data_IF_732409321635
#
_entry.id   IF_732409321635
#
_cell.length_a   1.000
_cell.length_b   1.000
_cell.length_c   1.000
_cell.angle_alpha   90.00
_cell.angle_beta   90.00
_cell.angle_gamma   90.00
#
_symmetry.space_group_name_H-M   'P 1'
#
loop_
_entity.id
_entity.type
_entity.pdbx_description
1 polymer ?
#
# COMPACT_ATOMS: atom_id res chain seq x y z
N UNK A 1 -4.70 -12.04 -19.98
CA UNK A 1 -5.24 -10.30 -19.51
C UNK A 1 -5.93 -9.79 -20.29
N UNK A 2 -6.00 -9.39 -21.74
CA UNK A 2 -6.48 -8.73 -22.14
C UNK A 2 -8.38 -9.55 -22.25
N UNK A 3 -8.38 -10.50 -22.28
CA UNK A 3 -9.81 -11.23 -22.53
C UNK A 3 -10.31 -11.23 -21.00
N UNK A 4 -9.62 -11.17 -20.21
CA UNK A 4 -10.15 -10.79 -18.45
C UNK A 4 -10.77 -9.23 -18.49
N UNK A 5 -10.38 -8.29 -19.46
CA UNK A 5 -10.36 -6.96 -19.47
C UNK A 5 -9.49 -5.98 -18.51
N UNK A 6 -8.61 -6.52 -18.07
CA UNK A 6 -7.31 -6.14 -17.16
C UNK A 6 -7.03 -5.27 -18.19
N UNK A 7 -6.61 -3.77 -17.49
CA UNK A 7 -6.13 -2.44 -17.60
C UNK A 7 -5.04 -2.04 -17.24
N UNK A 8 -4.28 -2.84 -16.27
CA UNK A 8 -3.07 -2.66 -15.10
C UNK A 8 -2.56 -4.01 -14.45
N UNK A 9 -1.21 -3.85 -14.16
CA UNK A 9 -0.81 -5.13 -13.26
C UNK A 9 0.05 -4.52 -12.31
N UNK A 10 0.38 -5.02 -11.63
CA UNK A 10 1.41 -5.22 -10.36
C UNK A 10 2.26 -5.71 -10.73
N UNK A 11 3.45 -5.12 -10.59
CA UNK A 11 4.95 -5.81 -10.27
C UNK A 11 5.23 -5.79 -9.55
N UNK A 12 5.62 -7.04 -8.40
CA UNK A 12 6.51 -6.23 -7.18
C UNK A 12 7.44 -6.65 -7.35
N UNK A 13 8.53 -7.22 -8.51
CA UNK A 13 10.23 -7.49 -8.10
C UNK A 13 10.58 -7.31 -9.22
N UNK A 14 12.06 -6.49 -10.12
CA UNK A 14 12.10 -6.20 -11.63
C UNK A 14 13.59 -6.60 -11.53
N UNK A 15 14.47 -6.88 -12.33
CA UNK A 15 15.97 -6.64 -12.63
C UNK A 15 15.95 -5.38 -13.56
N UNK A 16 16.49 -4.25 -12.67
CA UNK A 16 16.65 -3.14 -13.36
C UNK A 16 17.78 -2.63 -14.36
N UNK A 17 18.74 -4.41 -14.78
CA UNK A 17 19.43 -4.48 -15.52
C UNK A 17 19.20 -5.22 -17.01
N UNK A 18 17.69 -5.72 -16.54
CA UNK A 18 17.34 -6.46 -17.74
C UNK A 18 16.58 -5.83 -19.41
N UNK A 19 16.38 -6.21 -19.92
CA UNK A 19 15.76 -5.46 -21.10
C UNK A 19 14.08 -5.55 -21.22
N UNK A 20 13.09 -4.68 -20.93
CA UNK A 20 11.81 -5.04 -21.05
C UNK A 20 11.17 -4.09 -22.00
N UNK A 21 11.94 -3.90 -22.86
CA UNK A 21 10.87 -3.35 -24.11
C UNK A 21 10.18 -3.94 -24.77
N UNK A 22 10.20 -5.73 -24.55
CA UNK A 22 9.27 -6.58 -25.31
C UNK A 22 7.87 -6.38 -24.89
N UNK A 23 8.26 -6.92 -23.63
CA UNK A 23 6.92 -6.83 -22.48
C UNK A 23 6.53 -5.78 -22.13
N UNK A 24 7.17 -4.65 -22.36
CA UNK A 24 6.25 -3.23 -21.46
C UNK A 24 5.57 -2.88 -22.84
N UNK A 25 6.07 -3.03 -24.24
CA UNK A 25 5.41 -3.17 -25.31
C UNK A 25 4.35 -3.70 -25.94
N UNK A 26 4.24 -5.26 -25.42
CA UNK A 26 3.04 -5.96 -25.27
C UNK A 26 1.86 -5.36 -23.99
N UNK A 27 2.31 -5.26 -23.24
CA UNK A 27 1.21 -4.42 -22.30
C UNK A 27 0.67 -3.05 -22.55
N UNK A 28 1.40 -1.94 -23.52
CA UNK A 28 1.12 -0.71 -23.77
C UNK A 28 0.03 -1.25 -24.64
N UNK A 29 0.31 -2.38 -26.25
CA UNK A 29 -0.27 -2.95 -27.01
C UNK A 29 -1.59 -3.25 -26.36
N UNK A 30 -1.67 -3.92 -25.60
CA UNK A 30 -3.69 -4.51 -25.14
C UNK A 30 -3.78 -3.32 -24.07
N UNK A 31 -3.18 -1.82 -23.86
CA UNK A 31 -4.01 -1.04 -22.82
C UNK A 31 -3.62 -1.02 -21.54
N UNK A 32 -2.65 -1.73 -21.15
CA UNK A 32 -2.33 -2.31 -19.69
C UNK A 32 -0.81 -2.11 -19.19
N UNK A 33 -1.14 -0.91 -18.17
CA UNK A 33 -0.58 -0.22 -17.35
C UNK A 33 0.39 -1.01 -16.44
N UNK A 34 1.40 -0.60 -15.94
CA UNK A 34 2.24 -1.65 -14.97
C UNK A 34 2.53 -0.46 -13.70
N UNK A 35 2.15 -0.96 -12.76
CA UNK A 35 2.64 -0.37 -11.31
C UNK A 35 3.63 -1.07 -10.78
N UNK A 36 4.56 -0.61 -10.62
CA UNK A 36 6.62 -1.74 -10.26
C UNK A 36 6.92 -0.97 -8.55
N UNK A 37 6.82 -2.27 -7.91
CA UNK A 37 7.43 -1.60 -6.79
C UNK A 37 8.60 -1.62 -7.06
N UNK A 38 9.89 -0.53 -6.47
CA UNK A 38 10.72 -0.30 -6.54
C UNK A 38 11.99 -0.83 -5.64
N UNK A 39 11.44 -1.41 -4.75
CA UNK A 39 12.39 -2.66 -3.92
C UNK A 39 12.84 -3.70 -4.62
N UNK A 40 13.96 -4.04 -4.09
CA UNK A 40 14.54 -5.78 -4.82
C UNK A 40 14.52 -6.44 -3.31
N UNK A 41 14.82 -8.10 -3.30
CA UNK A 41 14.61 -8.82 -2.68
C UNK A 41 15.93 -8.77 -1.44
N UNK A 42 16.54 -7.89 -1.49
CA UNK A 42 17.97 -6.74 -0.93
C UNK A 42 17.55 -5.88 0.46
N UNK A 43 16.29 -5.18 -0.63
CA UNK A 43 16.39 -3.76 0.15
C UNK A 43 14.84 -3.04 0.46
N UNK A 44 14.24 -4.22 0.99
CA UNK A 44 12.80 -4.41 2.05
C UNK A 44 13.47 -3.45 3.44
N UNK A 45 12.34 -2.28 3.24
CA UNK A 45 12.43 -1.69 4.80
C UNK A 45 11.89 -2.56 5.47
N UNK A 46 12.52 -3.00 6.96
CA UNK A 46 11.81 -3.92 7.64
C UNK A 46 11.41 -3.38 8.48
N UNK A 47 10.32 -3.85 9.31
CA UNK A 47 9.33 -2.87 10.26
C UNK A 47 10.01 -2.98 11.87
N UNK A 48 11.04 -4.05 11.84
CA UNK A 48 10.92 -3.84 13.49
C UNK A 48 12.63 -3.30 13.48
N UNK A 49 13.44 -2.44 12.26
CA UNK A 49 14.74 -2.25 12.12
C UNK A 49 14.29 -1.17 11.23
N UNK A 50 13.41 -0.04 10.79
CA UNK A 50 13.74 0.33 9.97
C UNK A 50 14.78 1.29 9.60
N UNK A 51 15.72 0.92 8.47
CA UNK A 51 16.27 1.73 7.67
C UNK A 51 15.90 2.05 6.31
N UNK A 52 16.35 3.20 6.09
CA UNK A 52 16.97 3.87 4.51
C UNK A 52 18.12 4.46 4.51
N UNK A 53 18.97 3.97 3.41
CA UNK A 53 19.94 4.05 3.54
C UNK A 53 20.47 3.83 1.61
N UNK A 54 21.50 4.34 1.38
CA UNK A 54 22.71 4.46 0.32
C UNK A 54 22.41 3.38 -0.41
N UNK A 55 22.52 2.32 0.14
CA UNK A 55 22.35 1.12 -1.15
C UNK A 55 21.47 0.64 -1.35
N UNK A 56 19.68 0.92 -0.69
CA UNK A 56 18.40 0.89 -0.34
C UNK A 56 17.97 1.84 -1.74
N UNK A 57 18.18 3.40 -1.35
CA UNK A 57 18.10 4.40 -2.32
C UNK A 57 18.35 4.25 -3.65
N UNK A 58 20.14 3.48 -4.20
CA UNK A 58 20.42 3.67 -5.25
C UNK A 58 19.68 2.10 -5.97
N UNK A 59 19.25 1.50 -5.08
CA UNK A 59 18.61 -0.02 -6.27
C UNK A 59 16.91 0.40 -6.43
N UNK A 60 16.43 1.20 -5.86
CA UNK A 60 15.35 1.96 -5.83
C UNK A 60 15.68 2.53 -7.18
N UNK A 61 16.42 3.68 -7.58
CA UNK A 61 16.60 4.45 -8.48
C UNK A 61 17.19 3.77 -9.48
N UNK A 62 17.69 2.57 -9.60
CA UNK A 62 17.73 1.68 -10.73
C UNK A 62 16.62 1.11 -11.48
N UNK A 63 15.46 1.06 -10.28
CA UNK A 63 14.13 0.11 -10.97
C UNK A 63 13.75 1.48 -11.44
N UNK A 64 13.83 2.63 -11.05
CA UNK A 64 13.41 3.74 -11.40
C UNK A 64 13.66 3.99 -12.92
N UNK A 65 15.09 4.02 -13.03
CA UNK A 65 16.04 4.07 -14.03
C UNK A 65 15.53 3.23 -15.34
N UNK A 66 15.36 2.28 -14.86
CA UNK A 66 15.17 0.93 -16.01
C UNK A 66 13.73 1.13 -16.45
N UNK A 67 12.45 1.86 -15.41
CA UNK A 67 11.00 1.91 -16.33
C UNK A 67 10.50 3.27 -16.69
N UNK A 68 11.23 4.03 -16.45
CA UNK A 68 10.47 5.99 -16.20
C UNK A 68 10.51 6.45 -17.94
N UNK A 69 11.10 5.28 -19.10
CA UNK A 69 11.23 5.74 -20.11
C UNK A 69 9.73 4.82 -20.91
N UNK A 70 8.81 4.10 -19.95
CA UNK A 70 7.58 3.79 -20.85
C UNK A 70 6.86 4.31 -20.75
N UNK A 71 5.76 4.63 -21.17
CA UNK A 71 4.68 5.45 -21.72
C UNK A 71 3.69 4.94 -20.56
N UNK A 72 3.36 3.56 -20.10
CA UNK A 72 2.31 2.61 -19.54
C UNK A 72 2.79 2.47 -18.37
N UNK A 73 4.65 2.87 -17.92
CA UNK A 73 4.66 3.13 -16.07
C UNK A 73 3.52 3.42 -15.80
N UNK A 74 2.62 3.22 -14.83
CA UNK A 74 1.71 3.90 -14.24
C UNK A 74 1.97 4.64 -13.09
N UNK A 75 3.09 4.02 -11.95
CA UNK A 75 3.14 4.55 -10.72
C UNK A 75 4.46 3.71 -10.29
N UNK A 76 4.96 3.95 -9.24
CA UNK A 76 6.49 3.24 -8.20
C UNK A 76 5.73 3.26 -7.12
N UNK A 77 5.97 2.01 -6.49
CA UNK A 77 5.47 1.64 -5.33
C UNK A 77 7.30 1.69 -3.88
N UNK A 78 7.35 2.61 -3.16
CA UNK A 78 8.27 2.27 -2.04
C UNK A 78 8.51 1.57 -0.67
N UNK A 79 7.80 0.51 -1.29
CA UNK A 79 7.14 -0.64 -0.36
C UNK A 79 5.79 -1.35 -0.19
N UNK A 80 5.87 -2.36 0.17
CA UNK A 80 4.59 -3.17 -0.18
C UNK A 80 4.53 -3.87 1.82
N UNK A 81 3.60 -3.82 2.34
CA UNK A 81 3.31 -4.63 3.69
C UNK A 81 4.23 -4.37 4.78
N UNK A 82 5.05 -2.81 4.68
CA UNK A 82 5.90 -2.45 5.56
C UNK A 82 5.64 -2.78 7.40
N UNK A 83 4.50 -2.45 7.14
CA UNK A 83 3.56 -1.92 8.54
C UNK A 83 2.53 -2.95 8.34
N UNK A 84 2.56 -4.16 9.78
CA UNK A 84 1.81 -5.34 9.45
C UNK A 84 1.08 -5.22 11.35
N UNK A 85 1.71 -4.47 11.71
CA UNK A 85 1.49 -4.70 13.14
C UNK A 85 1.03 -3.07 13.52
N UNK A 86 0.18 -2.36 15.24
CA UNK A 86 0.35 -0.88 15.54
C UNK A 86 1.33 -1.08 16.42
N UNK A 87 2.76 -1.78 16.54
CA UNK A 87 3.67 -1.83 17.01
C UNK A 87 4.76 -1.13 15.68
N UNK A 88 4.87 -1.73 14.50
CA UNK A 88 5.50 -1.80 13.24
C UNK A 88 5.27 -0.16 12.74
N UNK A 89 4.28 0.97 13.36
CA UNK A 89 4.08 2.30 13.01
C UNK A 89 5.39 3.00 12.80
N UNK A 90 6.79 2.81 13.28
CA UNK A 90 7.77 2.99 13.88
C UNK A 90 8.08 3.60 12.41
N UNK A 91 8.54 2.17 11.68
CA UNK A 91 8.60 2.40 10.23
C UNK A 91 8.06 3.53 9.34
N UNK A 92 6.78 3.64 9.50
CA UNK A 92 6.24 4.75 8.66
C UNK A 92 6.87 5.95 8.40
N UNK A 93 8.07 6.73 9.18
CA UNK A 93 8.52 8.04 8.86
C UNK A 93 9.66 7.33 7.42
N UNK A 94 10.08 6.31 8.00
CA UNK A 94 11.48 5.70 6.82
C UNK A 94 10.63 5.27 5.32
N UNK A 95 9.41 5.44 5.16
CA UNK A 95 8.54 4.65 3.90
C UNK A 95 8.21 5.84 3.35
N UNK A 96 7.95 6.92 4.26
CA UNK A 96 7.55 8.35 3.64
C UNK A 96 9.31 9.09 3.51
N UNK A 97 10.00 8.61 3.86
CA UNK A 97 11.93 9.31 3.17
C UNK A 97 11.89 8.56 2.14
N UNK A 98 11.52 7.09 1.94
CA UNK A 98 12.09 6.44 0.65
C UNK A 98 10.77 7.30 -0.86
N UNK A 99 9.57 7.30 -0.42
CA UNK A 99 9.09 8.54 -1.47
C UNK A 99 9.48 9.78 -1.17
N UNK A 100 9.48 10.36 -0.13
CA UNK A 100 10.42 11.73 -0.82
C UNK A 100 11.49 11.99 -1.80
N UNK A 101 12.46 10.91 -0.91
CA UNK A 101 13.79 10.80 -2.02
C UNK A 101 13.93 10.46 -3.03
N UNK A 102 13.07 9.42 -3.32
CA UNK A 102 12.37 8.50 -5.61
C UNK A 102 11.95 9.93 -5.70
N UNK A 103 11.02 10.49 -5.58
CA UNK A 103 10.98 12.19 -6.02
C UNK A 103 11.56 12.77 -6.51
N UNK A 104 12.32 13.16 -5.53
CA UNK A 104 13.14 14.18 -5.65
C UNK A 104 14.60 13.81 -6.74
N UNK A 105 14.73 12.30 -6.61
CA UNK A 105 15.46 11.70 -7.78
C UNK A 105 15.02 11.79 -8.84
N UNK A 106 13.62 11.76 -8.92
CA UNK A 106 12.84 11.59 -10.84
C UNK A 106 13.05 12.96 -10.71
N UNK A 107 12.86 13.64 -10.46
CA UNK A 107 12.30 15.63 -10.55
C UNK A 107 13.76 15.54 -10.50
N UNK A 108 14.98 15.22 -10.21
CA UNK A 108 15.95 15.52 -10.41
C UNK A 108 16.99 15.39 -11.82
N UNK A 109 16.54 14.48 -12.23
CA UNK A 109 16.48 13.59 -13.60
C UNK A 109 15.77 14.16 -14.86
N UNK A 110 14.40 14.80 -14.24
CA UNK A 110 13.82 15.86 -15.17
C UNK A 110 13.13 14.20 -15.83
N UNK A 111 12.57 13.30 -15.36
CA UNK A 111 11.91 12.25 -15.69
C UNK A 111 10.64 12.47 -15.25
N UNK A 112 9.34 11.89 -16.51
CA UNK A 112 7.92 12.24 -16.19
C UNK A 112 7.51 12.29 -14.87
N UNK A 113 6.47 12.91 -14.73
CA UNK A 113 5.97 12.91 -12.91
C UNK A 113 4.85 11.73 -13.04
N UNK A 114 6.29 10.43 -12.78
CA UNK A 114 5.24 9.31 -12.39
C UNK A 114 4.99 8.98 -10.65
N UNK A 115 3.98 8.92 -10.64
CA UNK A 115 3.45 9.03 -9.45
C UNK A 115 4.05 7.97 -8.40
N UNK A 116 4.65 8.51 -7.14
CA UNK A 116 4.83 7.36 -5.80
C UNK A 116 4.46 7.22 -5.12
N UNK A 117 4.18 5.73 -4.26
CA UNK A 117 3.08 5.63 -3.81
C UNK A 117 3.66 4.75 -2.09
N UNK A 118 2.37 3.94 -1.70
CA UNK A 118 2.85 2.68 -0.89
C UNK A 118 1.35 2.15 -1.08
N UNK A 119 1.61 0.70 -0.47
CA UNK A 119 0.93 -0.63 -0.55
C UNK A 119 0.66 -0.63 1.23
N UNK A 120 -0.23 -0.77 0.99
CA UNK A 120 -0.33 -1.26 3.31
C UNK A 120 -1.23 -2.60 3.13
N UNK A 121 -1.03 -3.19 4.53
CA UNK A 121 -1.78 -4.20 4.90
C UNK A 121 -2.79 -3.83 5.66
N UNK A 122 -3.80 -4.32 5.23
CA UNK A 122 -5.37 -4.33 5.88
C UNK A 122 -5.60 -4.76 7.52
N UNK A 123 -4.78 -3.66 8.43
CA UNK A 123 -4.55 -3.93 9.52
C UNK A 123 -5.47 -2.77 10.37
N UNK A 124 -6.38 -3.15 10.73
CA UNK A 124 -7.34 -2.17 11.97
C UNK A 124 -6.58 -1.20 12.78
N UNK A 125 -5.58 -1.88 13.66
CA UNK A 125 -4.74 -0.89 14.32
C UNK A 125 -4.15 -0.08 13.50
N UNK A 126 -3.87 0.35 12.29
CA UNK A 126 -2.96 1.01 11.64
C UNK A 126 -3.92 2.24 10.87
N UNK A 127 -5.09 1.14 11.07
CA UNK A 127 -6.14 2.48 10.24
C UNK A 127 -6.75 3.33 11.17
N UNK A 128 -7.06 4.77 10.41
CA UNK A 128 -6.59 5.27 9.33
C UNK A 128 -5.34 5.91 9.56
N UNK A 129 -4.67 5.95 10.64
CA UNK A 129 -3.42 6.69 11.05
C UNK A 129 -2.46 6.32 9.95
N UNK A 130 -2.43 5.18 9.09
CA UNK A 130 -1.15 4.92 8.29
C UNK A 130 -1.29 6.12 7.24
N UNK A 131 -2.72 5.90 6.18
CA UNK A 131 -3.13 6.24 5.00
C UNK A 131 -2.74 7.69 5.26
N UNK A 132 -3.34 9.08 6.36
CA UNK A 132 -3.35 9.72 7.03
C UNK A 132 -1.81 10.29 7.13
N UNK A 133 -0.89 9.38 8.03
CA UNK A 133 0.66 9.80 8.09
C UNK A 133 1.28 10.05 6.61
N UNK A 134 1.16 9.04 5.85
CA UNK A 134 1.80 9.38 4.56
C UNK A 134 1.44 10.55 3.91
N UNK A 135 -0.01 10.25 3.81
CA UNK A 135 -0.65 12.10 2.93
C UNK A 135 -0.28 13.28 3.58
N UNK A 136 -0.34 13.39 5.20
CA UNK A 136 -0.14 14.41 5.90
C UNK A 136 1.32 15.16 6.25
N UNK A 137 1.38 16.38 6.68
CA UNK A 137 2.68 17.31 6.97
C UNK A 137 2.69 18.70 6.63
N UNK A 138 3.40 19.72 6.84
CA UNK A 138 3.58 20.74 6.34
C UNK A 138 4.40 21.20 5.37
N UNK A 139 5.21 19.79 4.55
CA UNK A 139 5.94 20.03 3.64
C UNK A 139 5.45 18.80 2.39
N UNK A 140 4.69 19.68 1.00
CA UNK A 140 3.71 18.49 0.57
C UNK A 140 4.31 18.01 -0.47
N UNK A 141 5.94 17.86 -0.52
CA UNK A 141 6.82 17.37 -1.47
C UNK A 141 7.09 15.82 -0.30
N UNK A 142 6.59 15.64 0.87
CA UNK A 142 6.95 14.20 1.53
C UNK A 142 5.84 13.86 1.52
N UNK A 143 4.63 13.90 1.03
CA UNK A 143 3.21 13.35 0.91
C UNK A 143 3.25 12.45 -0.07
N UNK A 144 2.92 11.10 -0.27
CA UNK A 144 2.94 10.41 -0.87
C UNK A 144 1.72 10.82 -2.16
N UNK A 145 2.63 10.34 -4.20
CA UNK A 145 1.30 10.44 -4.80
C UNK A 145 0.25 10.14 -4.99
N UNK A 146 -0.08 8.74 -3.88
CA UNK A 146 -1.11 7.69 -3.82
C UNK A 146 -0.30 6.81 -2.34
N UNK A 147 -2.33 6.07 -1.76
CA UNK A 147 -2.12 5.12 -1.16
C UNK A 147 -2.47 3.98 -2.03
N UNK A 148 -2.02 2.83 -1.16
CA UNK A 148 -2.94 1.73 -2.02
C UNK A 148 -3.15 0.47 -0.27
N UNK A 149 -3.97 -0.42 -0.52
CA UNK A 149 -4.33 -1.10 0.33
C UNK A 149 -4.15 -2.61 -0.02
N UNK A 150 -3.93 -3.59 0.77
CA UNK A 150 -4.04 -4.80 0.07
C UNK A 150 -5.35 -5.28 1.03
N UNK A 151 -6.51 -5.43 0.28
CA UNK A 151 -7.72 -5.87 1.24
C UNK A 151 -8.47 -6.72 1.23
N UNK A 152 -8.35 -7.82 2.05
CA UNK A 152 -9.06 -9.26 2.09
C UNK A 152 -10.11 -9.78 2.61
N UNK A 153 -10.64 -8.55 3.11
CA UNK A 153 -11.62 -8.91 3.90
C UNK A 153 -13.14 -9.06 3.30
N UNK A 154 -13.19 -9.15 2.11
CA UNK A 154 -14.16 -9.74 1.53
C UNK A 154 -14.11 -11.12 0.96
N UNK A 155 -14.46 -11.92 1.47
CA UNK A 155 -14.04 -13.46 1.85
C UNK A 155 -15.82 -14.41 1.17
N UNK A 156 -15.88 -15.00 0.01
CA UNK A 156 -17.32 -15.94 -0.20
C UNK A 156 -18.20 -14.86 -0.88
N UNK A 157 -18.97 -15.63 -0.21
CA UNK A 157 -21.19 -14.42 -0.03
C UNK A 157 -20.46 -13.59 0.80
N UNK A 158 -20.24 -12.36 0.70
CA UNK A 158 -20.66 -11.45 1.75
C UNK A 158 -21.21 -10.03 1.11
N UNK A 159 -21.36 -9.07 1.67
CA UNK A 159 -21.82 -7.57 1.22
C UNK A 159 -20.93 -6.43 1.70
N UNK A 160 -21.30 -5.28 1.08
CA UNK A 160 -20.57 -4.15 1.56
C UNK A 160 -20.13 -3.54 2.92
N UNK A 161 -21.50 -3.83 3.69
CA UNK A 161 -21.37 -3.79 5.21
C UNK A 161 -20.94 -5.13 6.09
N UNK A 162 -20.98 -5.98 5.74
CA UNK A 162 -20.83 -7.48 6.03
C UNK A 162 -18.96 -7.81 5.91
N UNK A 163 -19.13 -7.28 4.97
CA UNK A 163 -17.02 -7.25 5.07
C UNK A 163 -16.11 -6.24 5.09
N UNK A 164 -17.08 -5.36 5.91
CA UNK A 164 -16.03 -4.02 6.58
C UNK A 164 -15.39 -2.91 5.37
N UNK A 165 -15.77 -2.98 4.21
CA UNK A 165 -16.06 -2.32 3.15
C UNK A 165 -16.28 -1.05 3.44
N UNK A 166 -17.66 -0.54 4.25
CA UNK A 166 -17.94 0.32 5.06
C UNK A 166 -17.39 1.40 5.22
N UNK A 167 -16.37 0.75 6.21
CA UNK A 167 -15.06 1.09 7.08
C UNK A 167 -14.23 1.59 6.05
N UNK A 168 -13.67 0.94 5.62
CA UNK A 168 -12.58 1.33 4.32
C UNK A 168 -13.24 2.54 3.66
N UNK A 169 -14.11 2.55 3.50
CA UNK A 169 -15.15 3.42 2.53
C UNK A 169 -14.81 5.09 3.54
N UNK A 170 -15.42 4.63 4.79
CA UNK A 170 -15.66 6.02 5.97
C UNK A 170 -13.93 6.82 6.21
N UNK A 171 -13.01 5.39 6.25
CA UNK A 171 -11.97 6.36 6.15
C UNK A 171 -11.29 7.07 5.12
N UNK A 172 -11.88 6.34 4.26
CA UNK A 172 -11.72 7.51 2.62
C UNK A 172 -11.77 8.79 2.33
N UNK A 173 -13.00 8.61 2.78
CA UNK A 173 -14.41 9.46 2.19
C UNK A 173 -13.98 11.03 2.17
N UNK A 174 -12.74 11.54 2.74
CA UNK A 174 -11.89 12.93 2.57
C UNK A 174 -10.96 12.89 2.36
N UNK A 175 -10.24 11.63 2.32
CA UNK A 175 -8.19 11.68 1.44
C UNK A 175 -8.28 12.66 0.37
N UNK A 176 -7.19 13.06 0.46
CA UNK A 176 -6.76 14.02 -0.59
C UNK A 176 -5.59 13.64 -1.79
N UNK A 177 -5.35 12.42 -1.70
CA UNK A 177 -4.28 11.66 -2.76
C UNK A 177 -5.45 10.97 -3.21
N UNK A 178 -4.85 9.77 -4.33
CA UNK A 178 -5.96 8.78 -4.95
C UNK A 178 -5.82 7.24 -4.32
N UNK A 179 -6.41 6.68 -3.66
CA UNK A 179 -6.68 5.73 -3.18
C UNK A 179 -7.03 4.47 -4.31
N UNK A 180 -6.77 3.14 -3.95
CA UNK A 180 -7.33 1.66 -4.15
C UNK A 180 -7.01 0.91 -3.62
N UNK A 181 -7.15 -0.80 -4.09
CA UNK A 181 -6.93 -1.78 -3.51
C UNK A 181 -5.75 -2.13 -4.41
N UNK A 182 -4.40 -2.30 -4.09
CA UNK A 182 -3.43 -2.93 -4.68
C UNK A 182 -3.04 -4.27 -4.68
N UNK A 183 -4.39 -5.04 -3.58
CA UNK A 183 -4.49 -6.41 -3.75
C UNK A 183 -6.06 -6.59 -3.12
N UNK A 184 -6.82 -7.78 -4.01
CA UNK A 184 -8.06 -8.55 -3.71
C UNK A 184 -8.37 -9.42 -3.84
N UNK A 185 -9.41 -9.79 -3.57
CA UNK A 185 -9.47 -11.74 -3.85
C UNK A 185 -9.38 -12.90 -2.81
N UNK A 186 -9.66 -12.31 -1.87
CA UNK A 186 -9.57 -13.23 -0.50
C UNK A 186 -10.06 -15.02 -0.96
N UNK A 187 -9.18 -15.95 -0.79
CA UNK A 187 -9.15 -17.28 -1.76
C UNK A 187 -10.44 -18.05 -0.27
N UNK A 188 -10.98 -17.50 0.57
CA UNK A 188 -11.53 -18.86 1.59
C UNK A 188 -12.65 -17.99 1.92
N UNK A 189 -14.06 -18.44 1.64
CA UNK A 189 -13.92 -20.06 0.89
C UNK A 189 -13.73 -19.87 -0.51
N UNK A 190 -13.07 -21.09 -1.15
CA UNK A 190 -13.27 -21.21 -2.74
C UNK A 190 -15.02 -21.92 -3.18
N UNK A 191 -14.84 -21.45 -4.14
CA UNK A 191 -14.35 -20.83 -5.97
C UNK A 191 -14.72 -19.35 -5.13
N UNK A 192 -13.56 -18.79 -5.34
CA UNK A 192 -13.93 -17.30 -4.99
C UNK A 192 -14.74 -16.40 -6.05
N UNK A 193 -15.58 -16.16 -5.96
CA UNK A 193 -16.85 -15.06 -6.54
C UNK A 193 -16.49 -13.84 -7.29
N UNK A 194 -15.48 -13.05 -6.67
CA UNK A 194 -14.91 -11.81 -7.16
C UNK A 194 -16.76 -10.93 -6.87
N UNK A 195 -17.51 -11.16 -6.11
CA UNK A 195 -18.72 -10.36 -5.89
C UNK A 195 -18.02 -8.90 -5.25
N UNK A 196 -16.80 -8.59 -4.58
CA UNK A 196 -16.27 -7.80 -3.92
C UNK A 196 -16.19 -6.52 -5.41
N UNK A 197 -15.77 -6.94 -6.17
CA UNK A 197 -15.54 -6.14 -7.35
C UNK A 197 -16.53 -5.40 -7.85
N UNK A 198 -18.24 -5.66 -7.93
CA UNK A 198 -19.07 -5.21 -8.09
C UNK A 198 -19.42 -3.95 -7.03
N UNK A 199 -19.32 -4.14 -5.58
CA UNK A 199 -19.12 -3.23 -4.67
C UNK A 199 -18.26 -2.44 -4.68
N UNK A 200 -16.29 -2.47 -5.53
CA UNK A 200 -15.52 -1.53 -5.69
C UNK A 200 -15.86 -0.58 -6.62
N UNK A 201 -16.72 -1.01 -7.51
CA UNK A 201 -16.68 -0.42 -8.68
C UNK A 201 -18.47 0.29 -8.73
N UNK A 202 -19.16 0.23 -7.55
CA UNK A 202 -20.22 0.85 -7.78
C UNK A 202 -20.22 2.50 -6.60
N UNK A 203 -20.94 3.17 -7.19
CA UNK A 203 -21.40 4.51 -6.81
C UNK A 203 -21.26 4.56 -5.49
N UNK A 204 -21.05 3.69 -4.48
CA UNK A 204 -20.52 3.88 -3.30
C UNK A 204 -19.52 3.64 -3.01
N UNK A 205 -18.66 3.37 -4.04
CA UNK A 205 -17.19 3.33 -3.50
C UNK A 205 -16.21 3.78 -4.72
N UNK A 206 -16.91 4.23 -6.15
CA UNK A 206 -16.27 4.49 -7.24
C UNK A 206 -16.27 6.08 -7.16
N UNK A 207 -16.70 6.88 -6.45
CA UNK A 207 -16.41 8.32 -6.29
C UNK A 207 -15.20 8.52 -5.12
N UNK A 208 -14.54 7.10 -4.57
CA UNK A 208 -13.31 7.67 -3.34
C UNK A 208 -12.27 6.70 -4.06
N UNK A 209 -12.48 5.17 -4.55
CA UNK A 209 -11.15 4.25 -4.50
C UNK A 209 -11.50 4.49 -6.12
N UNK A 210 -10.17 4.27 -6.48
CA UNK A 210 -9.19 4.24 -7.86
C UNK A 210 -9.64 3.38 -8.94
N UNK A 211 -10.42 1.81 -8.08
CA UNK A 211 -10.45 0.30 -8.45
C UNK A 211 -9.81 -0.23 -7.58
N UNK A 212 -9.26 -1.32 -8.46
CA UNK A 212 -8.70 -2.86 -7.72
C UNK A 212 -7.87 -3.92 -8.15
N UNK A 213 -6.54 -4.52 -7.85
CA UNK A 213 -5.94 -5.24 -8.71
C UNK A 213 -6.25 -6.79 -7.37
N UNK A 214 -6.57 -7.25 -8.41
CA UNK A 214 -6.52 -9.06 -8.15
C UNK A 214 -5.12 -9.46 -8.02
N UNK A 215 -4.84 -10.40 -6.75
CA UNK A 215 -4.30 -11.15 -6.09
C UNK A 215 -4.42 -13.06 -6.48
N UNK A 216 -3.58 -13.67 -7.52
CA UNK A 216 -2.95 -13.01 -8.67
C UNK A 216 -2.88 -13.76 -9.76
N UNK A 217 -2.42 -12.82 -10.62
CA UNK A 217 -2.13 -13.82 -12.44
C UNK A 217 -1.84 -15.49 -12.33
N UNK A 218 -0.73 -15.99 -11.60
CA UNK A 218 -0.18 -17.10 -11.99
C UNK A 218 -0.64 -18.23 -10.52
N UNK A 219 -0.86 -19.10 -10.65
CA UNK A 219 -1.23 -20.27 -9.55
C UNK A 219 0.30 -20.71 -9.37
N UNK A 220 0.70 -20.33 -7.86
CA UNK A 220 1.76 -20.80 -7.05
C UNK A 220 1.41 -21.52 -5.98
N UNK A 221 2.07 -21.82 -4.48
CA UNK A 221 1.48 -22.71 -3.50
C UNK A 221 0.79 -22.19 -2.76
N UNK A 222 0.45 -20.65 -2.80
CA UNK A 222 -0.32 -20.03 -1.49
C UNK A 222 -1.87 -19.97 -2.39
N UNK A 223 -2.05 -20.66 -3.60
CA UNK A 223 -3.70 -21.10 -4.42
C UNK A 223 -4.03 -19.89 -4.96
N UNK A 224 -3.96 -18.72 -5.41
CA UNK A 224 -4.22 -17.64 -5.64
C UNK A 224 -4.47 -17.53 -7.08
N UNK A 225 -3.67 -18.21 -7.46
CA UNK A 225 -3.92 -17.85 -9.34
C UNK A 225 -4.95 -17.86 -10.08
N UNK A 226 -4.83 -16.92 -11.31
CA UNK A 226 -6.14 -17.11 -12.21
C UNK A 226 -5.99 -17.89 -13.17
N UNK A 227 -4.34 -18.32 -13.64
CA UNK A 227 -3.98 -19.09 -14.79
C UNK A 227 -3.00 -19.73 -14.24
N UNK A 228 -2.55 -20.84 -15.19
CA UNK A 228 -1.53 -21.87 -15.15
C UNK A 228 -1.20 -22.10 -16.32
N UNK A 229 0.58 -22.19 -16.25
CA UNK A 229 1.49 -22.55 -17.93
C UNK A 229 1.42 -24.04 -17.80
N UNK A 230 0.57 -24.48 -16.70
CA UNK A 230 0.94 -26.10 -16.72
C UNK A 230 1.29 -27.23 -15.46
N UNK A 231 1.00 -28.15 -15.05
CA UNK A 231 0.50 -28.93 -13.85
C UNK A 231 2.10 -28.61 -12.93
N UNK A 232 2.17 -28.37 -11.32
CA UNK A 232 3.14 -27.85 -10.80
C UNK A 232 4.26 -29.36 -10.92
N UNK A 233 5.16 -29.13 -11.09
CA UNK A 233 6.51 -29.87 -11.57
C UNK A 233 6.62 -30.25 -10.16
N UNK A 234 6.63 -29.62 -8.70
CA UNK A 234 6.71 -30.22 -7.78
C UNK A 234 8.04 -28.85 -7.27
N UNK A 235 7.90 -28.70 -5.93
CA UNK A 235 9.01 -27.38 -5.10
C UNK A 235 10.41 -27.24 -5.72
N UNK A 236 11.27 -28.79 -5.62
CA UNK A 236 12.52 -28.70 -5.70
C UNK A 236 13.20 -29.03 -7.54
N UNK A 237 11.44 -29.13 -8.39
CA UNK A 237 12.04 -28.75 -9.70
C UNK A 237 12.39 -27.35 -9.88
N UNK A 238 13.82 -27.53 -10.87
CA UNK A 238 14.38 -26.50 -11.50
C UNK A 238 14.77 -26.66 -13.02
N UNK A 239 14.81 -25.20 -14.21
CA UNK A 239 14.19 -25.77 -15.22
C UNK A 239 14.19 -24.64 -16.13
N UNK A 240 14.02 -24.22 -17.08
CA UNK A 240 13.92 -23.08 -18.25
C UNK A 240 12.54 -22.80 -18.43
N UNK A 241 12.32 -21.63 -17.61
CA UNK A 241 10.73 -21.21 -17.07
C UNK A 241 10.08 -21.76 -16.12
N UNK A 242 10.61 -22.24 -14.95
CA UNK A 242 9.79 -23.43 -13.78
C UNK A 242 11.26 -22.62 -13.01
N UNK A 243 10.10 -21.82 -11.53
CA UNK A 243 10.47 -21.23 -10.52
C UNK A 243 9.37 -21.54 -9.22
N UNK A 244 10.40 -22.03 -8.48
CA UNK A 244 9.58 -22.73 -7.64
C UNK A 244 8.44 -23.82 -7.25
N UNK A 245 8.86 -25.13 -8.73
CA UNK A 245 7.58 -25.56 -9.14
C UNK A 245 7.06 -25.38 -9.93
N UNK A 246 7.05 -24.30 -10.45
CA UNK A 246 5.93 -23.65 -11.02
C UNK A 246 5.98 -23.21 -12.28
N UNK A 247 5.71 -23.72 -13.32
CA UNK A 247 6.34 -23.29 -15.12
C UNK A 247 5.57 -21.85 -15.34
N UNK A 248 6.35 -20.47 -15.75
CA UNK A 248 6.27 -19.56 -16.04
C UNK A 248 5.98 -19.28 -17.56
N UNK A 249 5.62 -20.09 -18.51
CA UNK A 249 6.18 -19.91 -19.73
C UNK A 249 5.34 -20.91 -20.42
N UNK A 250 4.83 -20.40 -21.54
CA UNK A 250 3.71 -21.12 -22.99
C UNK A 250 2.53 -20.31 -22.80
N UNK A 251 1.87 -21.18 -23.29
CA UNK A 251 0.06 -20.73 -23.70
C UNK A 251 -0.68 -20.99 -21.93
N UNK A 252 -1.02 -19.74 -21.24
CA UNK A 252 -2.00 -19.94 -19.92
C UNK A 252 -3.33 -20.59 -19.62
N UNK A 253 -3.40 -21.38 -19.11
CA UNK A 253 -4.71 -22.50 -19.41
C UNK A 253 -5.53 -21.40 -17.59
N UNK A 254 -6.51 -21.09 -18.19
CA UNK A 254 -7.36 -20.34 -17.16
C UNK A 254 -8.00 -21.50 -15.66
N UNK A 255 -7.92 -21.18 -14.51
CA UNK A 255 -7.94 -21.61 -13.55
C UNK A 255 -9.39 -21.87 -13.14
N UNK A 256 -10.52 -22.89 -13.42
CA UNK A 256 -11.85 -22.43 -13.27
C UNK A 256 -11.96 -23.12 -11.37
N UNK A 257 -13.48 -21.90 -11.38
CA UNK A 257 -14.20 -21.20 -11.68
C UNK A 257 -13.58 -19.70 -11.87
N UNK A 258 -12.66 -19.74 -11.00
CA UNK A 258 -11.99 -18.48 -10.70
C UNK A 258 -11.87 -17.60 -11.81
N UNK A 259 -11.15 -17.38 -12.81
CA UNK A 259 -11.09 -16.93 -13.90
C UNK A 259 -12.41 -16.45 -14.81
N UNK A 260 -13.34 -17.58 -14.46
CA UNK A 260 -14.60 -17.54 -15.89
C UNK A 260 -15.39 -16.33 -14.21
N UNK A 261 -15.39 -16.42 -13.14
CA UNK A 261 -16.06 -15.45 -12.25
C UNK A 261 -15.79 -14.10 -12.17
N UNK A 262 -14.17 -13.84 -12.35
CA UNK A 262 -13.72 -12.49 -12.81
C UNK A 262 -14.44 -11.90 -13.88
N UNK A 263 -13.91 -12.94 -14.63
CA UNK A 263 -14.23 -12.14 -16.21
C UNK A 263 -15.82 -11.99 -16.37
N UNK A 264 -16.97 -12.47 -15.89
CA UNK A 264 -18.01 -12.33 -15.46
C UNK A 264 -18.43 -11.02 -14.94
N UNK A 265 -17.90 -10.42 -13.97
CA UNK A 265 -17.75 -9.60 -13.16
C UNK A 265 -17.89 -8.58 -14.00
N UNK A 266 -16.74 -8.64 -14.08
CA UNK A 266 -15.53 -7.01 -15.05
C UNK A 266 -16.17 -7.20 -16.76
N UNK A 267 -16.99 -8.09 -17.14
CA UNK A 267 -17.42 -8.08 -18.35
C UNK A 267 -18.83 -7.22 -18.15
N UNK A 268 -19.43 -6.85 -17.21
CA UNK A 268 -20.26 -5.82 -16.78
C UNK A 268 -20.52 -4.97 -16.48
N UNK A 269 -19.14 -4.71 -15.27
CA UNK A 269 -19.34 -3.52 -14.41
C UNK A 269 -19.11 -2.35 -15.23
N UNK A 270 -19.08 -1.05 -15.10
CA UNK A 270 -18.98 0.15 -15.94
C UNK A 270 -18.86 1.20 -14.96
N UNK A 271 -17.98 1.18 -13.87
CA UNK A 271 -17.84 2.54 -13.15
C UNK A 271 -17.69 4.00 -13.79
N UNK A 272 -18.36 5.02 -12.97
CA UNK A 272 -18.53 6.18 -13.44
C UNK A 272 -17.00 6.91 -13.00
N UNK A 273 -16.45 7.37 -13.85
CA UNK A 273 -15.65 8.66 -13.82
C UNK A 273 -16.43 10.13 -13.68
N UNK A 274 -15.17 10.65 -13.14
CA UNK A 274 -15.65 12.34 -13.16
C UNK A 274 -14.27 12.61 -14.30
N UNK A 275 -14.63 13.59 -15.42
CA UNK A 275 -13.82 14.01 -16.60
C UNK A 275 -12.93 15.06 -15.75
N UNK A 276 -11.16 14.92 -16.54
CA UNK A 276 -10.68 16.02 -15.81
C UNK A 276 -10.95 17.51 -15.79
N UNK A 277 -11.87 18.31 -16.24
CA UNK A 277 -12.19 19.53 -16.66
C UNK A 277 -13.32 19.45 -16.03
N UNK A 278 -14.54 18.51 -15.06
CA UNK A 278 -15.53 18.71 -14.58
C UNK A 278 -14.98 18.32 -13.11
N UNK A 279 -13.43 17.84 -12.64
CA UNK A 279 -12.84 17.50 -11.17
C UNK A 279 -12.47 19.06 -10.81
N UNK A 280 -13.13 18.65 -9.52
CA UNK A 280 -13.14 19.94 -8.62
C UNK A 280 -13.04 19.38 -7.48
N UNK A 281 -11.47 19.55 -6.72
CA UNK A 281 -10.93 18.90 -5.54
C UNK A 281 -10.93 19.58 -4.80
N UNK A 282 -12.04 19.54 -3.49
CA UNK A 282 -11.77 20.41 -2.23
C UNK A 282 -11.06 19.58 -0.65
N UNK A 283 -10.78 18.35 -0.20
CA UNK A 283 -9.83 17.44 0.21
C UNK A 283 -8.39 18.25 0.40
N UNK A 284 -8.46 18.72 1.70
CA UNK A 284 -6.53 18.91 1.88
C UNK A 284 -6.21 17.40 2.80
N UNK A 285 -4.41 17.64 2.86
CA UNK A 285 -4.35 17.21 3.54
C UNK A 285 -4.83 16.77 4.89
N UNK A 286 -4.92 15.12 5.53
CA UNK A 286 -5.05 14.85 6.83
C UNK A 286 -4.40 15.61 7.66
N UNK A 287 -3.85 15.94 9.15
CA UNK A 287 -3.63 16.02 10.05
C UNK A 287 -2.73 15.23 10.07
N UNK A 288 -1.17 14.95 10.70
CA UNK A 288 -0.46 13.56 10.83
C UNK A 288 -0.88 13.18 12.35
N UNK A 289 -1.60 11.78 12.32
CA UNK A 289 -1.49 11.60 13.73
C UNK A 289 -1.11 11.74 15.06
N UNK A 290 -1.93 11.62 16.31
CA UNK A 290 -1.55 11.71 17.29
C UNK A 290 -0.74 10.32 18.21
N UNK A 291 0.05 9.91 19.26
CA UNK A 291 0.60 9.00 19.32
C UNK A 291 -0.55 8.36 19.71
N UNK A 292 -1.03 7.03 19.90
CA UNK A 292 -2.02 5.85 20.38
C UNK A 292 -1.17 4.67 20.73
N UNK A 293 -1.35 4.54 22.13
CA UNK A 293 -0.84 3.13 22.22
C UNK A 293 -1.48 1.71 22.30
N UNK A 294 -0.24 0.85 21.83
CA UNK A 294 -0.62 -0.16 21.83
C UNK A 294 -1.25 0.14 19.40
N UNK A 295 -1.70 0.98 18.98
CA UNK A 295 -2.08 0.82 17.15
C UNK A 295 -1.16 2.18 16.93
N UNK A 296 -0.58 3.05 17.31
CA UNK A 296 -0.13 4.19 16.93
C UNK A 296 1.41 4.89 17.42
N UNK A 297 2.24 4.77 17.31
CA UNK A 297 3.68 5.02 18.00
C UNK A 297 4.70 6.12 17.42
N UNK A 298 3.92 6.89 16.31
CA UNK A 298 4.44 8.40 15.72
C UNK A 298 3.70 9.05 16.10
N UNK A 299 4.09 10.55 16.48
CA UNK A 299 3.61 11.11 17.35
C UNK A 299 3.46 12.47 16.28
N UNK A 300 2.61 13.06 15.25
CA UNK A 300 2.49 14.05 14.62
C UNK A 300 4.13 14.19 13.34
N UNK A 301 4.28 15.26 12.95
CA UNK A 301 5.02 15.39 12.20
C UNK A 301 6.37 15.20 12.02
N UNK A 302 6.94 14.35 12.33
CA UNK A 302 8.53 14.02 12.85
C UNK A 302 9.21 14.03 11.51
N UNK A 303 10.91 14.79 11.78
CA UNK A 303 11.02 14.48 10.90
C UNK A 303 11.49 13.35 9.93
N UNK A 304 11.52 13.47 8.93
CA UNK A 304 11.93 12.34 8.49
C UNK A 304 13.78 11.71 8.55
N UNK A 305 13.86 10.66 8.17
CA UNK A 305 14.78 10.04 8.44
C UNK A 305 16.07 10.44 6.82
N UNK A 306 17.26 11.10 7.23
CA UNK A 306 18.07 10.85 6.05
C UNK A 306 18.83 10.04 5.63
N UNK A 307 19.27 9.71 4.57
CA UNK A 307 20.43 8.94 4.41
C UNK A 307 21.32 8.81 4.62
N UNK A 308 21.92 7.74 5.64
CA UNK A 308 22.69 7.26 6.36
C UNK A 308 22.79 7.78 7.96
N UNK A 309 21.57 7.97 8.26
CA UNK A 309 21.29 8.31 9.73
C UNK A 309 21.31 6.80 9.94
N UNK A 310 21.91 6.62 11.49
CA UNK A 310 21.60 5.72 11.82
C UNK A 310 20.39 5.90 12.94
N UNK A 311 19.45 4.96 13.62
CA UNK A 311 18.20 5.07 14.23
C UNK A 311 18.81 5.40 15.73
N UNK A 312 18.57 6.38 16.28
CA UNK A 312 18.84 6.67 17.18
C UNK A 312 17.18 6.15 17.53
N UNK A 313 16.99 5.14 18.55
CA UNK A 313 15.61 4.79 19.24
C UNK A 313 14.95 5.30 19.70
N UNK A 314 14.17 5.86 19.01
CA UNK A 314 12.67 6.77 19.46
C UNK A 314 12.36 6.60 20.72
N UNK A 315 13.19 6.73 21.86
CA UNK A 315 12.89 6.25 23.08
C UNK A 315 11.95 7.18 23.68
N UNK A 316 10.88 6.55 24.21
CA UNK A 316 9.64 7.17 25.00
C UNK A 316 10.28 8.08 26.07
N UNK A 317 10.54 9.66 25.58
CA UNK A 317 11.06 10.66 26.39
C UNK A 317 9.81 11.59 26.16
N UNK A 318 8.97 11.42 27.58
CA UNK A 318 8.12 12.77 27.72
C UNK A 318 9.06 13.84 28.07
N UNK A 319 8.29 14.54 27.49
CA UNK A 319 8.37 16.19 28.45
C UNK A 319 9.06 17.17 27.42
N UNK A 320 8.21 17.78 26.50
CA UNK A 320 9.05 19.25 26.45
C UNK A 320 9.09 20.09 27.56
N UNK A 321 10.27 20.37 27.49
CA UNK A 321 11.02 21.60 28.62
C UNK A 321 12.14 22.91 27.57
N UNK A 322 11.27 23.67 27.08
CA UNK A 322 11.64 24.92 27.10
C UNK A 322 13.36 25.21 26.56
N UNK A 323 13.47 25.72 25.78
CA UNK A 323 14.67 26.43 25.10
C UNK A 323 15.19 27.41 25.73
N UNK A 324 16.47 27.59 26.55
CA UNK A 324 16.99 28.81 26.80
C UNK A 324 18.35 28.60 26.66
N UNK A 325 18.77 29.66 25.99
CA UNK A 325 20.27 30.05 25.29
C UNK A 325 21.08 30.64 26.54
N UNK A 326 22.23 29.72 26.01
CA UNK A 326 23.50 30.58 26.64
C UNK A 326 25.21 29.76 26.18
N UNK A 327 25.64 30.43 25.13
CA UNK A 327 27.22 29.77 24.93
C UNK A 327 27.89 29.74 26.05
N UNK A 328 28.98 29.02 25.84
CA UNK A 328 29.99 28.99 26.94
C UNK A 328 31.31 28.05 26.01
N UNK A 329 32.30 28.38 25.51
CA UNK A 329 32.94 27.44 25.22
C UNK A 329 34.23 26.43 26.07
N UNK A 330 34.63 24.62 25.92
CA UNK A 330 35.91 24.50 26.50
C UNK A 330 36.41 24.91 27.53
N UNK A 331 37.03 23.60 28.41
CA UNK A 331 38.18 23.38 28.78
C UNK A 331 37.88 21.69 29.66
N UNK A 332 38.67 20.95 28.76
CA UNK A 332 39.37 19.57 29.78
C UNK A 332 39.87 19.68 31.07
N UNK A 333 39.48 18.69 31.66
CA UNK A 333 40.45 18.26 32.58
C UNK A 333 39.92 16.72 33.70
N UNK A 334 40.72 15.83 33.77
CA UNK A 334 40.70 14.39 33.82
C UNK A 334 40.13 14.31 35.45
N UNK A 335 39.81 12.92 35.97
CA UNK A 335 40.71 12.06 36.37
C UNK A 335 40.17 12.18 38.03
N UNK A 336 39.93 10.13 38.37
CA UNK A 336 39.96 9.54 39.47
C UNK A 336 38.61 9.16 39.84
N UNK A 337 38.19 7.56 39.60
CA UNK A 337 38.25 6.92 40.83
C UNK A 337 37.68 6.85 42.00
N UNK A 338 36.59 6.24 42.17
CA UNK A 338 35.84 5.64 43.63
C UNK A 338 34.90 5.08 43.51
N UNK A 339 35.16 3.51 43.93
CA UNK A 339 34.26 2.42 43.64
C UNK A 339 34.10 2.86 45.40
N UNK A 340 33.19 2.51 46.18
CA UNK A 340 32.58 1.52 46.88
C UNK A 340 30.68 1.43 47.07
N UNK A 341 30.93 -0.04 46.72
CA UNK A 341 29.22 -0.79 46.91
C UNK A 341 29.18 -0.40 48.51
N UNK A 342 27.50 -0.33 48.62
CA UNK A 342 26.90 -0.95 49.57
C UNK A 342 25.88 -1.58 49.04
N UNK A 343 25.12 -3.06 49.59
CA UNK A 343 23.58 -3.59 48.83
C UNK A 343 23.06 -3.82 50.50
N UNK A 344 21.97 -4.17 49.91
CA UNK A 344 21.14 -4.27 51.70
C UNK A 344 19.61 -3.83 50.99
N UNK A 345 18.63 -3.98 50.55
CA UNK A 345 17.79 -5.18 51.23
C UNK A 345 16.96 -4.57 51.97
N UNK A 346 15.71 -4.24 51.83
CA UNK A 346 14.54 -5.22 51.69
C UNK A 346 13.12 -4.76 52.29
N UNK A 347 12.19 -5.16 51.70
CA UNK A 347 10.66 -5.69 52.02
C UNK A 347 8.87 -5.21 51.64
N UNK A 348 8.73 -6.09 51.10
CA UNK A 348 7.41 -6.32 52.04
C UNK A 348 6.31 -5.08 50.94
N UNK A 349 5.27 -5.25 50.15
CA UNK A 349 4.28 -6.44 50.08
C UNK A 349 2.84 -6.18 50.40
N UNK A 350 1.95 -6.44 49.48
CA UNK A 350 0.25 -6.47 49.60
C UNK A 350 -0.31 -5.14 49.66
N UNK A 351 -1.57 -5.07 49.34
CA UNK A 351 -2.91 -5.84 49.35
C UNK A 351 -3.88 -4.95 48.96
N UNK A 352 -4.73 -5.37 47.53
CA UNK A 352 -5.78 -5.51 47.32
C UNK A 352 -7.62 -4.72 47.10
N UNK A 353 -8.09 -5.18 46.57
CA UNK A 353 -9.74 -4.54 46.69
C UNK A 353 -10.56 -3.92 45.95
N UNK A 354 -10.59 -3.91 45.05
CA UNK A 354 -12.01 -3.99 44.60
C UNK A 354 -13.61 -3.49 44.70
N UNK A 355 -14.26 -3.12 43.55
CA UNK A 355 -15.65 -3.04 43.22
C UNK A 355 -16.15 -2.27 42.07
N UNK A 356 -16.56 -2.78 41.00
CA UNK A 356 -18.09 -2.52 40.98
C UNK A 356 -18.58 -1.41 40.39
N UNK A 357 -19.48 -1.11 39.65
CA UNK A 357 -20.24 -1.50 38.15
C UNK A 357 -21.31 -0.34 37.81
N UNK A 358 -21.57 -0.25 36.64
CA UNK A 358 -22.96 -0.07 35.80
C UNK A 358 -23.30 0.94 34.95
N UNK A 359 -24.03 1.01 33.77
CA UNK A 359 -25.23 1.40 33.05
C UNK A 359 -24.20 2.23 32.02
N UNK A 360 -25.04 2.12 30.52
CA UNK A 360 -26.21 1.71 29.77
C UNK A 360 -26.93 3.23 29.52
N UNK A 361 -26.93 3.63 28.05
CA UNK A 361 -27.78 4.38 27.66
C UNK A 361 -27.85 4.85 26.33
N UNK A 362 -28.74 4.17 25.49
CA UNK A 362 -29.32 4.06 23.95
C UNK A 362 -29.83 5.31 23.94
N UNK A 363 -29.56 5.96 22.41
CA UNK A 363 -30.92 6.62 21.54
C UNK A 363 -30.35 6.48 20.09
N UNK A 364 -31.75 6.61 19.20
CA UNK A 364 -31.55 6.47 18.30
C UNK A 364 -32.27 7.95 17.76
N UNK A 365 -31.97 8.33 16.41
CA UNK A 365 -32.82 9.31 15.72
C UNK A 365 -32.75 9.00 14.50
N UNK A 366 -33.79 8.73 13.76
CA UNK A 366 -33.70 8.82 12.15
C UNK A 366 -34.48 9.83 11.31
N UNK A 367 -34.10 9.72 9.75
CA UNK A 367 -34.71 10.90 8.89
C UNK A 367 -34.76 11.94 8.69
N UNK A 368 -34.78 12.45 7.29
CA UNK A 368 -35.22 12.03 6.23
C UNK A 368 -34.67 12.33 4.98
N UNK A 369 -35.24 11.62 4.24
CA UNK A 369 -35.52 11.86 2.37
C UNK A 369 -36.57 12.70 1.92
N UNK A 370 -35.71 13.25 0.44
CA UNK A 370 -36.31 13.77 -0.40
C UNK A 370 -35.61 13.85 -1.53
N UNK A 371 -36.49 13.30 -2.50
CA UNK A 371 -35.96 12.78 -4.19
C UNK A 371 -37.00 14.03 -5.22
N UNK A 372 -36.42 14.30 -6.19
CA UNK A 372 -36.87 14.79 -7.06
C UNK A 372 -36.09 15.36 -8.48
N UNK A 373 -35.89 13.75 -9.19
CA UNK A 373 -36.22 13.49 -10.67
C UNK A 373 -36.25 14.53 -11.80
N UNK A 374 -35.23 14.05 -12.61
CA UNK A 374 -34.92 14.59 -13.82
C UNK A 374 -35.81 15.51 -15.06
N UNK A 375 -35.62 15.99 -16.40
CA UNK A 375 -35.32 14.81 -17.45
C UNK A 375 -34.12 15.23 -18.68
N UNK A 376 -34.00 14.16 -18.96
CA UNK A 376 -33.79 14.41 -20.90
C UNK A 376 -32.59 14.62 -21.23
N UNK A 377 -31.52 13.97 -21.59
CA UNK A 377 -31.14 13.52 -23.22
C UNK A 377 -30.47 14.46 -24.07
N UNK A 378 -28.69 14.47 -24.08
CA UNK A 378 -28.45 14.56 -25.08
C UNK A 378 -27.28 13.58 -25.61
N UNK A 379 -26.82 13.33 -26.77
CA UNK A 379 -26.24 12.03 -27.15
C UNK A 379 -24.66 12.93 -27.13
N UNK A 380 -23.69 11.98 -27.22
CA UNK A 380 -22.42 11.99 -26.89
C UNK A 380 -21.54 11.19 -26.95
N UNK A 381 -20.46 10.96 -27.70
CA UNK A 381 -19.62 9.41 -27.60
C UNK A 381 -18.46 10.25 -26.57
N UNK A 382 -18.07 9.55 -25.93
CA UNK A 382 -17.05 9.89 -25.14
C UNK A 382 -16.51 8.23 -24.14
N UNK A 383 -15.18 8.06 -24.41
CA UNK A 383 -14.20 6.91 -24.19
C UNK A 383 -13.77 7.06 -22.43
N UNK A 384 -14.75 6.25 -22.00
CA UNK A 384 -14.30 6.09 -20.27
C UNK A 384 -13.47 4.62 -20.09
N UNK A 385 -12.33 5.43 -19.63
CA UNK A 385 -11.87 4.50 -18.97
C UNK A 385 -11.42 4.07 -17.49
N UNK A 386 -12.48 3.07 -16.93
CA UNK A 386 -12.58 2.39 -15.45
C UNK A 386 -11.28 1.39 -15.52
N UNK A 387 -10.67 1.78 -14.61
CA UNK A 387 -9.20 0.86 -14.19
C UNK A 387 -9.41 -0.29 -13.72
N UNK A 388 -9.17 -1.81 -14.11
CA UNK A 388 -9.03 -3.08 -13.75
C UNK A 388 -8.00 -3.91 -13.81
N UNK A 389 -7.57 -4.15 -13.00
CA UNK A 389 -5.86 -4.41 -12.31
C UNK A 389 -5.90 -5.99 -12.43
N UNK A 390 -4.38 -6.57 -12.36
CA UNK A 390 -4.63 -8.01 -11.69
C UNK A 390 -2.81 -7.80 -11.41
N UNK A 391 -2.90 -8.90 -10.48
CA UNK A 391 -0.96 -8.77 -9.56
C UNK A 391 -0.20 -9.34 -10.30
N UNK A 392 0.89 -9.66 -10.26
CA UNK A 392 1.92 -10.63 -10.70
C UNK A 392 3.10 -11.05 -9.73
N UNK A 393 3.45 -12.30 -9.58
CA UNK A 393 3.98 -12.82 -8.64
C UNK A 393 5.83 -12.66 -9.18
N UNK A 394 6.21 -12.06 -8.28
CA UNK A 394 7.41 -11.42 -9.42
C UNK A 394 8.92 -12.42 -9.55
N UNK A 395 9.02 -13.10 -10.87
CA UNK A 395 10.47 -13.46 -11.37
C UNK A 395 10.78 -13.35 -12.82
N UNK A 396 9.68 -12.58 -13.16
CA UNK A 396 9.36 -12.67 -14.80
C UNK A 396 9.89 -11.78 -16.20
N UNK A 397 11.11 -11.52 -14.90
CA UNK A 397 11.61 -9.82 -16.19
C UNK A 397 12.78 -10.19 -16.59
N UNK A 398 13.59 -11.09 -16.37
CA UNK A 398 15.41 -11.73 -16.59
C UNK A 398 14.84 -11.99 -18.33
N UNK A 399 13.91 -12.51 -18.43
CA UNK A 399 13.73 -13.33 -20.18
C UNK A 399 12.25 -13.35 -20.35
N UNK A 400 12.00 -12.54 -21.51
CA UNK A 400 10.24 -12.68 -21.89
C UNK A 400 10.49 -14.01 -22.53
N UNK A 401 9.84 -14.89 -22.40
CA UNK A 401 9.18 -15.81 -22.51
C UNK A 401 8.18 -15.99 -22.33
N UNK A 402 7.00 -15.37 -23.53
CA UNK A 402 5.84 -15.33 -23.08
C UNK A 402 5.24 -16.77 -23.84
#
# INVERSE_FOLDING_TARGET
MKTLGANSIRVYHVDPTANHDACMSAFSSAGIYAWIDLDTFSTYILANNPEWNQTMYSAYASVMDAFHNYDNTAGFFVGNEVLTTGASSVAAPYVKAAATDMKAYRNSKGYRNIPIGYSAADISDLRPNLQNYLACGSNSSEALDFFALNAYEWCGQSTYDTSGYQFLQQNASNYNIPIYFSETGCQTPKPRTFDDQAAILSPDMDGTWSGAIIYEWIEETNDYGLISYGASAGPTATGNGVIAGYTRTGTPTPISPDFENLSTHWATLTPTGISMSAYSPSATAPSCPAFTSGAWLVSGDVPLPTIGAVSHSVGSTSAATSATSTGGSATSQSSQTGSQTSSGSSGSSGSSGTTAASSSGAAAAASSKSAAMRPSQAIGSDWYLGFLLLVIPAWCASSCYW
#
